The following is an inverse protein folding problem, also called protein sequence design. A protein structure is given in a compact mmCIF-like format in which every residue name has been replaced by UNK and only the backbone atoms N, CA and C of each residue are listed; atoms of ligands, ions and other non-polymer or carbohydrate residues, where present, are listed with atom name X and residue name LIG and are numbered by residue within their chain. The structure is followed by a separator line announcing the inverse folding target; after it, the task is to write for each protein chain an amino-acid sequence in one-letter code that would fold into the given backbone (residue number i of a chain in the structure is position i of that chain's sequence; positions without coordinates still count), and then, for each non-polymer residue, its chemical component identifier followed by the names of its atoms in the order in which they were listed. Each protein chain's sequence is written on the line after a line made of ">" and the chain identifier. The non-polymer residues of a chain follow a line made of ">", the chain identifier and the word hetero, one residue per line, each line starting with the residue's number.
data_IF_391298649816
#
_entry.id   IF_391298649816
#
_cell.length_a   1.000
_cell.length_b   1.000
_cell.length_c   1.000
_cell.angle_alpha   90.00
_cell.angle_beta   90.00
_cell.angle_gamma   90.00
#
_symmetry.space_group_name_H-M   'P 1'
#
loop_
_entity.id
_entity.type
_entity.pdbx_description
1 polymer ?
#
# COMPACT_ATOMS: atom_id res chain seq x y z
N UNK A 1 -61.37 -36.69 25.99
CA UNK A 1 -61.74 -38.54 26.96
C UNK A 1 -60.85 -38.86 27.61
N UNK A 2 -61.29 -38.79 28.45
CA UNK A 2 -60.41 -39.28 30.18
C UNK A 2 -60.40 -40.46 30.50
N UNK A 3 -59.53 -41.45 29.95
CA UNK A 3 -59.53 -42.53 30.32
C UNK A 3 -59.96 -42.89 31.78
N UNK A 4 -60.48 -43.69 32.42
CA UNK A 4 -60.71 -44.49 33.81
C UNK A 4 -59.37 -44.70 34.25
N UNK A 5 -59.25 -44.02 35.98
CA UNK A 5 -58.36 -44.51 36.67
C UNK A 5 -58.34 -45.94 37.22
N UNK A 6 -57.08 -46.49 36.87
CA UNK A 6 -56.78 -47.65 37.05
C UNK A 6 -56.38 -47.61 38.84
N UNK A 7 -56.81 -48.85 39.53
CA UNK A 7 -56.28 -48.91 41.13
C UNK A 7 -54.98 -48.77 41.96
N UNK A 8 -54.49 -48.53 42.59
CA UNK A 8 -53.07 -48.25 43.10
C UNK A 8 -52.70 -49.68 43.22
N UNK A 9 -51.85 -50.46 43.04
CA UNK A 9 -51.24 -52.28 43.49
C UNK A 9 -50.15 -51.40 44.40
N UNK A 10 -49.64 -51.83 45.47
CA UNK A 10 -48.68 -52.02 46.28
C UNK A 10 -47.51 -52.22 45.67
N UNK A 11 -46.04 -51.31 45.69
CA UNK A 11 -44.93 -51.61 45.11
C UNK A 11 -44.40 -52.74 46.21
N UNK A 12 -43.38 -53.67 45.26
CA UNK A 12 -42.65 -54.65 46.36
C UNK A 12 -41.15 -53.73 46.84
N UNK A 13 -41.12 -54.40 47.62
CA UNK A 13 -39.80 -54.49 48.31
C UNK A 13 -38.20 -54.31 47.73
N UNK A 14 -37.59 -53.40 47.19
CA UNK A 14 -36.45 -54.09 47.05
C UNK A 14 -35.25 -53.16 47.90
N UNK A 15 -34.37 -54.09 47.98
CA UNK A 15 -32.90 -53.70 48.72
C UNK A 15 -31.92 -52.81 48.11
N UNK A 16 -31.25 -52.05 48.67
CA UNK A 16 -29.41 -51.62 48.75
C UNK A 16 -29.99 -50.95 47.73
N UNK A 17 -28.27 -49.88 46.96
CA UNK A 17 -27.27 -49.02 48.42
C UNK A 17 -27.02 -48.00 47.50
N UNK A 18 -26.56 -46.81 48.09
CA UNK A 18 -25.58 -45.46 47.93
C UNK A 18 -25.60 -45.17 46.60
N UNK A 19 -26.11 -43.84 46.34
CA UNK A 19 -25.27 -42.45 46.31
C UNK A 19 -25.41 -42.17 44.71
N UNK A 20 -26.40 -41.94 44.16
CA UNK A 20 -26.74 -40.75 43.24
C UNK A 20 -27.63 -40.23 43.35
N UNK A 21 -27.83 -39.37 43.83
CA UNK A 21 -29.29 -38.26 43.80
C UNK A 21 -29.48 -38.07 42.17
N UNK A 22 -31.13 -39.08 41.54
CA UNK A 22 -31.39 -38.33 40.35
C UNK A 22 -33.34 -38.09 41.20
N UNK A 23 -33.25 -36.71 41.13
CA UNK A 23 -34.57 -36.15 41.27
C UNK A 23 -35.61 -36.70 40.09
N UNK A 24 -36.24 -38.05 39.40
CA UNK A 24 -36.75 -38.64 38.97
C UNK A 24 -38.12 -38.86 39.39
N UNK A 25 -39.27 -38.21 39.34
CA UNK A 25 -40.11 -38.39 40.17
C UNK A 25 -40.90 -38.46 40.86
N UNK A 26 -41.00 -37.07 41.08
CA UNK A 26 -42.43 -36.01 42.21
C UNK A 26 -43.36 -37.14 42.46
N UNK A 27 -42.90 -38.32 43.97
CA UNK A 27 -43.88 -39.16 44.58
C UNK A 27 -44.58 -38.40 45.30
N UNK A 28 -46.43 -38.57 44.61
CA UNK A 28 -47.32 -37.38 45.75
C UNK A 28 -47.68 -38.60 46.58
N UNK A 29 -46.94 -37.59 47.68
CA UNK A 29 -46.98 -39.03 49.21
C UNK A 29 -48.79 -38.81 49.71
N UNK A 30 -49.13 -39.76 49.97
CA UNK A 30 -50.59 -39.67 50.49
C UNK A 30 -50.32 -40.29 51.97
N UNK A 31 -51.24 -39.15 52.63
CA UNK A 31 -50.94 -39.81 54.07
C UNK A 31 -52.25 -40.18 54.67
N UNK A 32 -51.72 -41.12 55.81
CA UNK A 32 -53.45 -41.82 56.46
C UNK A 32 -53.97 -40.46 57.41
N UNK A 33 -55.44 -41.28 57.24
CA UNK A 33 -56.92 -40.37 58.16
C UNK A 33 -57.43 -41.40 59.19
N UNK A 34 -58.03 -40.79 59.99
CA UNK A 34 -58.25 -41.81 61.52
C UNK A 34 -59.13 -42.65 61.29
N UNK A 35 -60.22 -42.97 60.46
CA UNK A 35 -61.34 -43.34 59.88
C UNK A 35 -60.85 -44.51 59.35
N UNK A 36 -59.17 -45.14 58.84
CA UNK A 36 -58.86 -46.24 57.85
C UNK A 36 -59.74 -45.97 56.75
N UNK A 37 -59.56 -44.57 55.81
CA UNK A 37 -60.30 -45.03 54.67
C UNK A 37 -59.51 -43.95 54.24
N UNK A 38 -58.65 -44.19 52.78
CA UNK A 38 -57.92 -43.46 51.73
C UNK A 38 -58.71 -42.33 51.05
N UNK A 39 -58.37 -41.09 51.49
CA UNK A 39 -59.07 -40.10 50.80
C UNK A 39 -57.88 -39.46 50.02
N UNK A 40 -58.26 -39.16 48.75
CA UNK A 40 -57.94 -38.07 47.97
C UNK A 40 -57.41 -36.96 47.83
N UNK A 41 -56.64 -36.03 48.55
CA UNK A 41 -57.11 -34.56 49.04
C UNK A 41 -57.30 -34.07 47.44
N UNK A 42 -58.66 -33.31 47.20
CA UNK A 42 -59.04 -32.99 46.24
C UNK A 42 -58.44 -31.02 46.64
N UNK A 43 -57.31 -31.06 45.60
CA UNK A 43 -57.10 -29.81 45.14
C UNK A 43 -55.20 -29.27 44.89
N UNK A 44 -55.14 -29.60 43.46
CA UNK A 44 -54.36 -29.12 43.31
C UNK A 44 -54.01 -27.43 43.49
N UNK A 45 -52.77 -26.62 44.02
CA UNK A 45 -53.23 -25.51 43.93
C UNK A 45 -52.65 -24.88 42.32
N UNK A 46 -53.62 -24.26 42.25
CA UNK A 46 -53.48 -23.90 40.78
C UNK A 46 -51.96 -22.75 40.79
N UNK A 47 -51.42 -22.04 39.83
CA UNK A 47 -50.28 -20.89 40.11
C UNK A 47 -48.64 -21.80 40.69
N UNK A 48 -48.33 -22.39 40.01
CA UNK A 48 -47.31 -22.36 39.37
C UNK A 48 -46.32 -21.54 37.95
N UNK A 49 -46.15 -20.11 38.15
CA UNK A 49 -45.31 -20.10 36.46
C UNK A 49 -45.17 -21.02 35.69
N UNK A 50 -45.41 -21.41 34.82
CA UNK A 50 -44.26 -22.19 33.71
C UNK A 50 -43.46 -20.62 33.07
N UNK A 51 -41.88 -21.04 33.05
CA UNK A 51 -41.32 -20.49 32.49
C UNK A 51 -41.08 -20.84 31.14
N UNK A 52 -41.05 -20.26 30.46
CA UNK A 52 -41.30 -20.22 29.06
C UNK A 52 -39.81 -20.01 28.97
N UNK A 53 -39.53 -21.09 28.47
CA UNK A 53 -37.71 -20.36 28.19
C UNK A 53 -38.06 -19.81 26.56
N UNK A 54 -38.32 -18.71 26.15
CA UNK A 54 -38.56 -17.65 24.96
C UNK A 54 -37.22 -17.89 23.95
N UNK A 55 -37.35 -18.80 23.49
CA UNK A 55 -36.03 -19.05 21.97
C UNK A 55 -36.46 -17.83 21.85
N UNK A 56 -35.23 -16.78 22.02
CA UNK A 56 -35.79 -15.96 20.90
C UNK A 56 -35.37 -16.16 19.81
N UNK A 57 -36.18 -15.93 18.28
CA UNK A 57 -36.16 -16.48 16.93
C UNK A 57 -34.77 -15.12 16.52
N UNK A 58 -33.69 -15.72 16.23
CA UNK A 58 -32.91 -14.68 15.72
C UNK A 58 -33.22 -15.37 14.45
N UNK A 59 -34.14 -14.52 13.54
CA UNK A 59 -34.10 -14.47 12.05
C UNK A 59 -32.51 -14.18 11.59
N UNK A 60 -31.81 -15.56 10.97
CA UNK A 60 -30.18 -15.71 11.05
C UNK A 60 -30.15 -14.73 9.57
N UNK A 61 -31.43 -14.90 8.74
CA UNK A 61 -31.53 -13.95 7.55
C UNK A 61 -31.56 -12.67 7.47
N UNK A 62 -32.07 -12.41 8.80
CA UNK A 62 -30.97 -10.38 9.31
C UNK A 62 -29.81 -10.27 9.77
N UNK A 63 -29.50 -11.39 10.42
CA UNK A 63 -27.82 -11.37 10.77
C UNK A 63 -27.04 -11.25 9.91
N UNK A 64 -27.24 -12.43 9.11
CA UNK A 64 -26.47 -12.48 7.32
C UNK A 64 -26.15 -11.20 6.82
N UNK A 65 -27.47 -10.83 7.00
CA UNK A 65 -27.68 -9.40 6.37
C UNK A 65 -26.65 -8.32 6.48
N UNK A 66 -26.79 -8.51 8.14
CA UNK A 66 -25.94 -7.26 8.81
C UNK A 66 -24.40 -7.63 8.95
N UNK A 67 -24.00 -8.81 9.03
CA UNK A 67 -22.99 -9.28 9.05
C UNK A 67 -21.99 -9.10 7.26
N UNK A 68 -22.92 -8.82 6.20
CA UNK A 68 -22.30 -9.20 5.07
C UNK A 68 -22.37 -7.08 5.02
N UNK A 69 -23.20 -6.55 5.11
CA UNK A 69 -23.00 -4.93 5.85
C UNK A 69 -22.34 -4.44 6.30
N UNK A 70 -21.85 -4.95 7.53
CA UNK A 70 -20.81 -4.72 8.29
C UNK A 70 -19.10 -5.10 7.79
N UNK A 71 -18.89 -6.66 7.07
CA UNK A 71 -17.94 -6.29 6.10
C UNK A 71 -17.79 -5.47 5.09
N UNK A 72 -18.25 -5.20 4.42
CA UNK A 72 -18.90 -4.30 3.35
C UNK A 72 -18.19 -2.91 3.51
N UNK A 73 -18.78 -2.44 4.60
CA UNK A 73 -18.44 -1.27 5.32
C UNK A 73 -17.29 -1.52 5.89
N UNK A 74 -16.56 -2.30 6.16
CA UNK A 74 -15.27 -2.32 6.74
C UNK A 74 -14.32 -2.59 5.57
N UNK A 75 -14.30 -2.79 4.38
CA UNK A 75 -13.74 -3.14 3.15
C UNK A 75 -13.65 -1.63 2.80
N UNK A 76 -14.61 -1.02 3.05
CA UNK A 76 -14.81 0.31 2.25
C UNK A 76 -13.85 1.23 2.82
N UNK A 77 -13.77 1.48 4.32
CA UNK A 77 -12.95 1.81 5.45
C UNK A 77 -11.53 1.46 5.30
N UNK A 78 -11.33 0.46 5.36
CA UNK A 78 -9.73 -0.31 4.67
C UNK A 78 -9.32 0.20 3.31
N UNK A 79 -9.93 0.21 2.30
CA UNK A 79 -9.99 0.91 0.92
C UNK A 79 -9.47 2.16 0.84
N UNK A 80 -10.57 3.07 1.88
CA UNK A 80 -10.04 4.13 1.59
C UNK A 80 -9.03 4.90 2.63
N UNK A 81 -8.69 4.26 3.60
CA UNK A 81 -7.54 4.30 4.40
C UNK A 81 -6.14 4.37 3.55
N UNK A 82 -5.68 3.05 2.70
CA UNK A 82 -5.08 3.05 2.15
C UNK A 82 -4.85 3.78 1.21
N UNK A 83 -5.88 4.64 0.14
CA UNK A 83 -5.98 5.77 -0.92
C UNK A 83 -5.51 6.43 0.19
N UNK A 84 -5.64 7.18 0.60
CA UNK A 84 -5.71 8.12 1.59
C UNK A 84 -3.68 8.32 1.76
N UNK A 85 -3.72 7.03 2.64
CA UNK A 85 -2.18 6.43 2.57
C UNK A 85 -1.13 6.77 1.84
N UNK A 86 -1.77 6.19 0.78
CA UNK A 86 -0.84 5.60 -0.95
C UNK A 86 -1.06 7.71 -1.27
N UNK A 87 -1.53 8.74 -1.13
CA UNK A 87 -1.76 9.98 -1.14
C UNK A 87 -1.02 10.36 -0.65
N UNK A 88 -0.98 10.42 0.48
CA UNK A 88 0.15 11.20 1.43
C UNK A 88 1.93 11.03 1.19
N UNK A 89 2.01 9.18 0.53
CA UNK A 89 3.54 8.84 0.60
C UNK A 89 3.86 9.09 -1.09
N UNK A 90 2.77 9.72 -2.08
CA UNK A 90 3.14 9.38 -3.24
C UNK A 90 2.29 10.81 -3.84
N UNK A 91 2.77 11.80 -2.99
CA UNK A 91 2.72 13.19 -4.16
C UNK A 91 2.57 13.18 -5.09
N UNK A 92 1.40 13.58 -6.17
CA UNK A 92 1.11 13.15 -7.77
C UNK A 92 1.11 14.34 -7.80
N UNK A 93 2.51 15.10 -8.41
CA UNK A 93 2.11 17.05 -9.26
C UNK A 93 2.24 16.67 -10.90
N UNK A 94 1.94 17.54 -11.13
CA UNK A 94 1.62 17.50 -12.94
C UNK A 94 2.86 18.58 -13.30
N UNK A 95 3.05 19.38 -12.14
CA UNK A 95 4.20 20.54 -11.90
C UNK A 95 5.83 19.76 -11.26
N UNK A 96 6.51 18.65 -12.41
CA UNK A 96 7.56 18.69 -11.44
C UNK A 96 8.67 19.18 -13.10
N UNK A 97 9.78 19.94 -12.36
CA UNK A 97 10.70 20.54 -12.93
C UNK A 97 12.22 19.86 -12.75
N UNK A 98 12.84 19.25 -14.10
CA UNK A 98 14.20 18.20 -13.86
C UNK A 98 14.88 19.71 -13.59
N UNK A 99 15.92 19.54 -12.47
CA UNK A 99 16.86 20.84 -12.59
C UNK A 99 18.20 20.51 -12.88
N UNK A 100 18.96 20.83 -13.72
CA UNK A 100 19.83 20.65 -14.52
C UNK A 100 21.50 22.23 -14.79
N UNK A 101 22.02 21.63 -14.61
CA UNK A 101 23.04 22.66 -15.08
C UNK A 101 23.11 23.03 -16.47
N UNK A 102 23.25 24.29 -16.84
CA UNK A 102 22.85 24.92 -18.54
C UNK A 102 23.90 26.10 -18.02
N UNK A 103 24.93 25.31 -18.86
CA UNK A 103 26.07 26.19 -19.44
C UNK A 103 26.01 26.50 -21.18
N UNK A 104 25.81 28.16 -20.76
CA UNK A 104 25.80 28.44 -22.99
C UNK A 104 27.36 28.27 -23.36
N UNK A 105 27.49 27.73 -24.65
CA UNK A 105 28.83 27.25 -24.96
C UNK A 105 29.09 28.63 -26.30
N UNK A 106 29.74 28.77 -26.05
CA UNK A 106 29.88 30.10 -27.50
C UNK A 106 31.39 30.38 -27.72
N UNK A 107 31.60 30.59 -29.19
CA UNK A 107 32.82 30.20 -29.81
C UNK A 107 33.49 31.84 -29.30
N UNK A 108 35.11 31.02 -29.10
CA UNK A 108 35.85 32.00 -28.31
C UNK A 108 36.40 33.69 -29.65
N UNK A 109 36.28 33.09 -30.91
CA UNK A 109 36.71 33.83 -32.13
C UNK A 109 35.39 34.21 -32.89
N UNK A 110 35.36 35.46 -33.66
CA UNK A 110 34.01 35.74 -34.62
C UNK A 110 34.32 34.67 -35.64
N UNK A 111 32.92 33.92 -36.34
CA UNK A 111 33.74 33.54 -37.56
C UNK A 111 32.34 32.28 -38.37
N UNK A 112 32.63 32.12 -39.36
CA UNK A 112 31.30 31.66 -40.46
C UNK A 112 30.94 30.09 -39.73
N UNK A 113 29.98 29.52 -39.54
CA UNK A 113 29.36 27.90 -39.10
C UNK A 113 29.67 27.14 -39.96
N UNK A 114 29.96 26.29 -40.45
CA UNK A 114 30.43 25.46 -41.31
C UNK A 114 29.47 24.33 -40.90
N UNK A 115 29.86 23.33 -39.96
CA UNK A 115 28.62 22.35 -39.32
C UNK A 115 28.52 22.58 -38.09
N UNK A 116 27.30 22.15 -37.78
CA UNK A 116 26.53 21.37 -36.69
C UNK A 116 26.88 20.01 -36.31
N UNK A 117 27.40 19.55 -35.29
CA UNK A 117 27.44 17.54 -35.16
C UNK A 117 26.60 17.25 -34.59
N UNK A 118 26.16 17.53 -33.01
CA UNK A 118 25.12 17.18 -32.44
C UNK A 118 23.69 17.07 -32.91
N UNK A 119 22.72 16.89 -33.17
CA UNK A 119 21.24 16.62 -33.16
C UNK A 119 20.63 17.29 -31.48
N UNK A 120 19.27 17.94 -31.42
CA UNK A 120 18.75 17.91 -30.41
C UNK A 120 18.59 16.80 -29.33
N UNK A 121 18.84 17.46 -28.06
CA UNK A 121 18.79 16.74 -27.35
C UNK A 121 19.74 15.37 -26.94
N UNK A 122 20.92 14.88 -27.83
CA UNK A 122 21.93 14.27 -27.92
C UNK A 122 22.83 14.42 -27.02
N UNK A 123 23.25 12.92 -26.48
CA UNK A 123 23.93 13.32 -25.27
C UNK A 123 25.69 13.06 -25.96
N UNK A 124 26.68 14.31 -25.57
CA UNK A 124 27.84 14.61 -25.68
C UNK A 124 28.95 13.94 -24.79
N UNK A 125 30.07 14.00 -25.36
CA UNK A 125 31.26 13.99 -23.82
C UNK A 125 31.79 15.21 -24.11
N UNK A 126 32.64 15.01 -22.90
CA UNK A 126 33.76 16.17 -22.60
C UNK A 126 35.00 16.00 -24.33
N UNK A 127 35.11 16.71 -24.82
CA UNK A 127 35.91 16.95 -26.01
C UNK A 127 35.46 16.99 -26.88
N UNK A 128 34.08 16.65 -27.22
CA UNK A 128 33.51 16.21 -28.38
C UNK A 128 33.22 17.39 -28.68
N UNK A 129 33.62 17.28 -30.33
CA UNK A 129 33.06 18.86 -31.05
C UNK A 129 31.89 18.80 -31.54
N UNK A 130 31.35 20.00 -31.15
CA UNK A 130 30.03 20.01 -31.82
C UNK A 130 29.62 21.01 -32.48
N UNK A 131 30.48 21.97 -32.90
CA UNK A 131 30.30 22.78 -34.12
C UNK A 131 31.60 22.96 -34.79
N UNK A 132 31.98 23.60 -36.22
CA UNK A 132 33.07 23.99 -36.87
C UNK A 132 32.76 24.68 -37.29
N UNK A 133 34.02 25.40 -37.45
CA UNK A 133 33.98 27.35 -37.93
C UNK A 133 34.76 26.93 -38.80
N UNK A 134 34.70 27.85 -40.12
CA UNK A 134 35.21 28.34 -41.35
C UNK A 134 36.59 28.81 -40.76
N UNK A 135 37.69 27.63 -40.96
CA UNK A 135 39.19 27.95 -40.94
C UNK A 135 39.80 28.68 -41.84
N UNK A 136 38.94 29.77 -43.03
CA UNK A 136 39.76 29.99 -44.37
C UNK A 136 40.39 31.37 -43.82
N UNK A 137 39.64 32.08 -42.89
CA UNK A 137 39.79 33.58 -42.35
C UNK A 137 41.40 33.54 -41.49
N UNK A 138 41.20 31.96 -40.53
CA UNK A 138 42.39 32.17 -39.59
C UNK A 138 43.77 30.91 -40.17
N UNK A 139 43.66 30.65 -41.49
CA UNK A 139 44.50 30.16 -42.23
C UNK A 139 44.82 31.40 -42.99
N UNK A 140 44.59 32.30 -43.55
CA UNK A 140 44.48 33.51 -44.25
C UNK A 140 45.97 34.30 -43.30
N UNK A 141 45.38 34.10 -42.03
CA UNK A 141 45.99 34.84 -40.86
C UNK A 141 47.21 34.47 -40.57
N UNK A 142 47.51 33.40 -40.10
CA UNK A 142 48.79 32.50 -40.48
C UNK A 142 49.45 32.65 -41.32
N UNK A 143 49.03 32.69 -42.45
CA UNK A 143 49.80 32.22 -43.87
C UNK A 143 50.38 34.06 -43.90
N UNK A 144 50.09 34.93 -43.52
CA UNK A 144 50.26 36.26 -43.41
C UNK A 144 51.42 36.18 -41.98
N UNK A 145 51.27 35.51 -40.97
CA UNK A 145 52.08 35.49 -39.75
C UNK A 145 53.29 35.14 -39.83
N UNK A 146 53.46 33.87 -40.90
CA UNK A 146 54.15 33.45 -41.36
C UNK A 146 55.12 33.64 -42.63
N UNK A 147 54.64 34.45 -43.29
CA UNK A 147 55.15 35.12 -44.46
C UNK A 147 56.10 36.20 -44.20
N UNK A 148 55.27 37.53 -42.88
CA UNK A 148 55.93 38.07 -42.01
C UNK A 148 57.68 37.72 -41.12
N UNK A 149 57.14 36.47 -40.56
CA UNK A 149 58.66 35.48 -40.14
C UNK A 149 59.85 35.34 -40.67
N UNK A 150 59.31 34.97 -42.28
CA UNK A 150 60.17 34.62 -43.20
C UNK A 150 60.88 35.38 -43.58
N UNK A 151 60.36 36.64 -43.79
CA UNK A 151 60.67 38.44 -44.07
C UNK A 151 61.69 38.43 -42.97
N UNK A 152 61.41 38.91 -41.76
CA UNK A 152 62.31 38.97 -40.47
C UNK A 152 63.55 38.34 -40.67
N UNK A 153 63.62 36.72 -41.55
CA UNK A 153 64.81 36.46 -41.13
C UNK A 153 65.11 36.14 -42.73
N UNK A 154 65.27 36.63 -43.45
CA UNK A 154 65.98 36.76 -44.59
C UNK A 154 66.18 38.36 -44.06
N UNK A 155 66.05 39.16 -43.53
CA UNK A 155 66.43 40.33 -43.24
C UNK A 155 67.74 40.30 -42.01
N UNK A 156 67.31 39.04 -40.76
CA UNK A 156 68.18 38.79 -40.01
C UNK A 156 69.53 38.20 -40.50
N UNK A 157 69.22 37.20 -41.71
CA UNK A 157 70.42 36.46 -42.78
C UNK A 157 71.19 37.90 -43.10
N UNK A 158 70.83 38.51 -44.18
CA UNK A 158 71.17 40.06 -44.63
C UNK A 158 72.28 40.53 -43.66
N UNK A 159 71.80 40.94 -42.72
CA UNK A 159 72.11 41.79 -41.54
C UNK A 159 73.69 40.85 -40.99
N UNK A 160 73.43 39.83 -40.55
CA UNK A 160 74.42 39.20 -40.95
C UNK A 160 75.31 38.50 -41.42
N UNK A 161 75.30 38.86 -42.94
CA UNK A 161 76.48 38.50 -43.94
C UNK A 161 76.93 40.27 -44.37
N UNK A 162 76.37 41.27 -44.24
CA UNK A 162 77.09 42.42 -43.79
C UNK A 162 78.06 42.88 -42.59
N UNK A 163 77.93 42.17 -41.48
CA UNK A 163 78.15 42.27 -40.28
C UNK A 163 79.90 41.51 -40.11
N UNK A 164 79.70 40.12 -41.07
CA UNK A 164 80.70 39.34 -41.36
C UNK A 164 81.67 39.70 -42.50
N UNK A 165 80.93 40.58 -43.59
CA UNK A 165 81.86 41.06 -44.13
C UNK A 165 82.53 42.31 -44.24
N UNK A 166 82.43 43.58 -42.95
CA UNK A 166 82.60 44.15 -42.33
C UNK A 166 84.09 43.85 -41.26
N UNK A 167 84.02 42.43 -40.55
CA UNK A 167 85.08 42.28 -39.58
C UNK A 167 86.14 41.21 -40.61
N UNK A 168 85.94 41.35 -41.74
CA UNK A 168 87.02 40.40 -42.70
C UNK A 168 88.11 41.61 -43.21
#
# INVERSE_FOLDING_TARGET
>A
MCSTPRRCSAPPASPWPSGTWRPTSIRRRCWPSPDGTWRRSMSAPADCPRHTRRRFPMNGKKWLGLAVIFLFSGALVVAGYLRWKHSEIFPSTEDAYVAGDIVPVASRIPGTLLTLTPEENQLVHQGEVVATLDPRDMDAAVARAEAAVATARSVLAADRARIAQAQA
#
